data_IF_589047903958
#
_entry.id   IF_589047903958
#
_cell.length_a   1.000
_cell.length_b   1.000
_cell.length_c   1.000
_cell.angle_alpha   90.00
_cell.angle_beta   90.00
_cell.angle_gamma   90.00
#
_symmetry.space_group_name_H-M   'P 1'
#
loop_
_entity.id
_entity.type
_entity.pdbx_description
1 polymer ?
#
# COMPACT_ATOMS: atom_id res chain seq x y z
N UNK A 1 8.48 2.88 -11.65
CA UNK A 1 7.59 2.14 -12.69
C UNK A 1 6.18 3.02 -12.79
N UNK A 2 5.81 3.20 -14.34
CA UNK A 2 4.42 3.61 -14.13
C UNK A 2 3.43 2.73 -13.90
N UNK A 3 2.59 2.22 -13.32
CA UNK A 3 1.94 1.57 -13.19
C UNK A 3 0.40 0.69 -14.48
N UNK A 4 0.91 0.16 -14.67
CA UNK A 4 -0.15 -0.65 -16.32
C UNK A 4 -1.54 -0.90 -15.24
N UNK A 5 -2.66 -0.83 -15.88
CA UNK A 5 -3.93 -0.74 -15.58
C UNK A 5 -4.21 -2.40 -15.08
N UNK A 6 -2.99 -3.19 -15.55
CA UNK A 6 -3.33 -4.55 -14.90
C UNK A 6 -3.05 -4.75 -13.19
N UNK A 7 -2.20 -4.38 -12.46
CA UNK A 7 -2.01 -4.34 -11.18
C UNK A 7 -2.48 -3.65 -10.46
N UNK A 8 -3.65 -2.37 -10.97
CA UNK A 8 -4.33 -2.03 -9.82
C UNK A 8 -5.57 -2.39 -9.54
N UNK A 9 -6.09 -1.84 -7.90
CA UNK A 9 -7.46 -2.69 -7.68
C UNK A 9 -8.72 -2.22 -8.22
N UNK A 10 -9.85 -3.20 -8.30
CA UNK A 10 -10.52 -3.16 -9.42
C UNK A 10 -11.38 -1.79 -9.70
N UNK A 11 -11.35 -0.92 -8.46
CA UNK A 11 -11.82 0.26 -8.76
C UNK A 11 -11.13 1.29 -9.38
N UNK A 12 -9.65 1.66 -9.07
CA UNK A 12 -8.74 2.54 -9.82
C UNK A 12 -8.33 1.65 -10.87
N UNK A 13 -8.35 0.41 -11.52
CA UNK A 13 -8.39 -0.47 -12.86
C UNK A 13 -9.39 0.18 -13.64
N UNK A 14 -10.55 0.02 -13.37
CA UNK A 14 -11.56 0.58 -14.13
C UNK A 14 -11.94 2.18 -14.59
N UNK A 15 -11.13 2.97 -13.50
CA UNK A 15 -11.10 4.50 -14.12
C UNK A 15 -9.30 4.89 -14.54
N UNK A 16 -8.42 4.13 -14.99
CA UNK A 16 -7.57 4.01 -15.69
C UNK A 16 -7.69 3.27 -16.96
N UNK A 17 -8.85 2.56 -17.51
CA UNK A 17 -9.32 2.08 -18.21
C UNK A 17 -10.64 2.87 -19.08
N UNK A 18 -11.44 3.53 -18.27
CA UNK A 18 -12.22 3.95 -19.16
C UNK A 18 -11.94 5.48 -19.50
N UNK A 19 -11.16 6.18 -18.61
CA UNK A 19 -10.81 7.23 -18.06
C UNK A 19 -9.03 8.09 -18.51
N UNK A 20 -8.54 7.35 -19.50
CA UNK A 20 -6.69 7.41 -19.16
C UNK A 20 -6.43 8.49 -19.11
N UNK A 21 -6.75 10.11 -19.46
CA UNK A 21 -6.19 11.37 -19.50
C UNK A 21 -6.74 11.37 -17.71
N UNK A 22 -7.63 11.20 -16.97
CA UNK A 22 -7.75 11.62 -15.46
C UNK A 22 -6.43 10.16 -15.26
N UNK A 23 -6.49 9.30 -15.36
CA UNK A 23 -5.59 8.33 -14.84
C UNK A 23 -4.23 8.90 -14.53
N UNK A 24 -4.05 9.40 -16.16
CA UNK A 24 -2.13 9.73 -16.39
C UNK A 24 -2.08 11.27 -15.55
N UNK A 25 -3.43 11.84 -15.42
CA UNK A 25 -2.91 13.21 -15.03
C UNK A 25 -2.80 13.03 -12.81
N UNK A 26 -3.78 12.10 -12.67
CA UNK A 26 -3.55 11.76 -11.44
C UNK A 26 -2.69 11.06 -10.98
N UNK A 27 -1.86 10.42 -12.17
CA UNK A 27 -0.56 9.66 -11.90
C UNK A 27 0.63 10.60 -11.70
N UNK A 28 0.94 11.81 -12.93
CA UNK A 28 1.60 12.42 -12.96
C UNK A 28 1.82 13.29 -12.18
N UNK A 29 0.51 13.56 -11.21
CA UNK A 29 0.56 14.34 -9.53
C UNK A 29 1.52 13.63 -8.38
N UNK A 30 0.91 12.32 -8.46
CA UNK A 30 1.62 11.28 -7.71
C UNK A 30 2.96 11.39 -7.81
N UNK A 31 3.35 11.43 -9.02
CA UNK A 31 5.00 11.11 -9.16
C UNK A 31 5.40 12.78 -8.99
N UNK A 32 5.09 13.71 -9.13
CA UNK A 32 5.25 14.99 -9.00
C UNK A 32 5.81 15.30 -7.35
N UNK A 33 4.41 14.98 -6.98
CA UNK A 33 4.71 14.88 -5.22
C UNK A 33 5.57 14.17 -4.32
N UNK A 34 5.98 12.71 -5.06
CA UNK A 34 6.94 12.20 -5.11
C UNK A 34 8.27 13.09 -4.70
N UNK A 35 8.83 13.65 -6.04
CA UNK A 35 9.71 14.43 -6.28
C UNK A 35 10.05 15.41 -5.77
N UNK A 36 9.15 16.46 -5.05
CA UNK A 36 8.95 17.71 -4.97
C UNK A 36 9.81 17.73 -3.79
N UNK A 37 10.76 16.84 -2.78
CA UNK A 37 11.18 17.09 -1.74
C UNK A 37 12.00 15.99 -1.24
N UNK A 38 13.17 16.27 -0.02
CA UNK A 38 13.94 15.37 -0.16
C UNK A 38 13.58 13.73 0.52
N UNK A 39 12.53 13.94 1.03
CA UNK A 39 12.53 12.02 1.47
C UNK A 39 12.37 11.09 -0.33
N UNK A 40 12.81 10.62 0.10
CA UNK A 40 13.51 9.39 -1.04
C UNK A 40 13.37 7.59 -0.61
N UNK A 41 13.44 7.04 -1.82
CA UNK A 41 13.79 5.53 -0.87
C UNK A 41 12.48 5.17 -0.32
N UNK A 42 13.37 4.54 0.39
CA UNK A 42 12.65 3.46 1.41
C UNK A 42 11.73 4.06 2.74
N UNK A 43 12.07 5.39 2.88
CA UNK A 43 11.48 6.57 4.10
C UNK A 43 10.34 6.42 2.96
N UNK A 44 9.91 7.39 2.17
CA UNK A 44 8.93 7.57 0.88
C UNK A 44 8.17 6.58 0.97
N UNK A 45 8.40 5.28 1.00
CA UNK A 45 7.66 3.94 0.74
C UNK A 45 6.98 3.96 1.95
N UNK A 46 7.39 4.11 3.45
CA UNK A 46 6.73 4.06 4.26
C UNK A 46 6.44 5.12 4.58
N UNK A 47 6.52 6.46 4.27
CA UNK A 47 5.35 7.45 4.84
C UNK A 47 4.62 7.36 3.98
N UNK A 48 4.41 7.18 2.82
CA UNK A 48 3.04 7.08 1.68
C UNK A 48 1.64 5.61 2.31
N UNK A 49 2.74 4.72 2.67
CA UNK A 49 1.85 3.32 3.28
C UNK A 49 0.81 4.06 4.58
N UNK A 50 1.99 4.89 5.71
CA UNK A 50 0.97 5.40 7.03
C UNK A 50 0.00 6.64 6.37
N UNK A 51 0.07 7.41 5.47
CA UNK A 51 -0.80 7.99 4.35
C UNK A 51 -1.82 7.52 4.56
N UNK A 52 -1.86 6.43 3.61
CA UNK A 52 -2.90 5.61 3.62
C UNK A 52 -3.53 4.92 4.13
N UNK A 53 -2.81 4.42 5.90
CA UNK A 53 -3.51 4.14 6.85
C UNK A 53 -4.21 4.79 7.81
N UNK A 54 -3.42 6.49 7.33
CA UNK A 54 -4.48 7.80 7.92
C UNK A 54 -5.72 8.05 7.53
N UNK A 55 -5.63 7.56 6.32
CA UNK A 55 -6.95 7.51 5.30
C UNK A 55 -7.64 6.84 5.61
N UNK A 56 -7.35 5.42 6.51
CA UNK A 56 -8.66 4.62 6.73
C UNK A 56 -8.79 4.19 5.42
N UNK A 57 -8.04 3.80 3.93
CA UNK A 57 -8.34 3.37 2.82
C UNK A 57 -7.35 2.50 2.57
N UNK A 58 -8.53 1.20 2.84
CA UNK A 58 -8.14 -0.66 2.66
C UNK A 58 -7.62 -0.40 1.06
N UNK A 59 -7.91 -0.27 0.31
CA UNK A 59 -7.16 -0.45 -1.44
C UNK A 59 -5.66 0.82 -1.34
N UNK A 60 -5.80 1.40 -0.83
CA UNK A 60 -4.46 2.19 -0.61
C UNK A 60 -3.47 1.68 -0.37
N UNK A 61 -3.98 1.16 1.20
CA UNK A 61 -3.05 -0.06 2.17
C UNK A 61 -2.48 -0.84 1.33
N UNK A 62 -3.30 -1.41 0.65
CA UNK A 62 -2.82 -2.64 -0.50
C UNK A 62 -2.14 -2.57 -1.19
N UNK A 63 -2.12 -1.22 -2.31
CA UNK A 63 -1.59 -1.33 -2.74
C UNK A 63 -0.04 -0.77 -2.75
N UNK A 64 -0.22 0.23 -1.92
CA UNK A 64 1.17 0.56 -1.21
C UNK A 64 2.29 -0.04 -0.46
N UNK A 65 1.67 -1.14 0.19
CA UNK A 65 2.46 -2.75 0.67
C UNK A 65 2.98 -3.30 -0.78
N UNK A 66 2.13 -3.73 -1.18
CA UNK A 66 2.31 -4.14 -2.74
C UNK A 66 3.67 -3.69 -3.22
N UNK A 67 3.57 -2.46 -3.40
CA UNK A 67 4.70 -1.57 -4.25
C UNK A 67 5.72 -1.45 -3.25
N UNK A 68 6.17 -1.64 -1.81
CA UNK A 68 6.74 -1.51 -1.05
C UNK A 68 7.58 -2.52 -0.89
N UNK A 69 6.77 -4.14 -1.07
CA UNK A 69 7.14 -5.26 -1.32
C UNK A 69 8.17 -5.40 -2.50
N UNK A 70 7.91 -4.94 -3.41
CA UNK A 70 8.16 -5.11 -4.57
C UNK A 70 9.64 -4.15 -4.89
N UNK A 71 9.53 -2.93 -4.06
CA UNK A 71 10.96 -2.32 -3.53
C UNK A 71 11.56 -2.94 -2.68
N UNK A 72 11.17 -4.41 -2.42
CA UNK A 72 12.26 -4.75 -0.91
C UNK A 72 12.26 -4.26 0.33
N UNK A 73 11.09 -3.89 0.15
CA UNK A 73 11.02 -3.58 2.22
C UNK A 73 10.31 -4.95 2.57
N UNK A 74 10.95 -5.64 3.39
CA UNK A 74 10.65 -6.66 4.76
C UNK A 74 8.88 -6.37 5.30
N UNK A 75 8.13 -7.09 5.03
CA UNK A 75 6.91 -7.92 5.87
C UNK A 75 6.61 -7.05 7.14
N UNK A 76 8.02 -6.99 7.89
CA UNK A 76 7.97 -6.83 9.16
C UNK A 76 8.11 -4.89 9.69
N UNK A 77 8.72 -4.82 8.71
CA UNK A 77 8.85 -2.98 8.68
C UNK A 77 7.37 -2.38 7.99
N UNK A 78 6.78 -3.46 7.29
CA UNK A 78 5.20 -3.00 7.06
C UNK A 78 4.23 -2.93 8.15
N UNK A 79 4.56 -4.07 8.44
CA UNK A 79 3.72 -4.83 10.08
C UNK A 79 3.96 -3.63 11.04
N UNK A 80 5.17 -2.92 11.18
CA UNK A 80 5.35 -2.06 12.01
C UNK A 80 4.84 -0.76 11.80
N UNK A 81 4.60 0.00 10.36
CA UNK A 81 3.75 0.83 10.56
C UNK A 81 2.45 1.60 10.81
N UNK A 82 1.89 -0.09 11.03
CA UNK A 82 0.46 -0.56 11.33
C UNK A 82 0.39 -0.44 12.57
N UNK A 83 1.22 -0.87 13.45
CA UNK A 83 1.58 -0.97 14.86
C UNK A 83 2.05 0.48 15.44
N UNK A 84 2.63 1.59 14.60
CA UNK A 84 3.42 2.79 14.80
C UNK A 84 2.09 3.71 14.69
N UNK A 85 1.09 3.41 14.06
CA UNK A 85 -0.54 3.88 13.48
C UNK A 85 -1.07 4.07 15.32
N UNK A 86 -1.23 2.45 16.36
CA UNK A 86 -2.26 2.31 17.64
C UNK A 86 -1.88 3.83 18.40
N UNK A 87 -0.86 4.47 18.38
CA UNK A 87 -1.22 5.77 19.50
C UNK A 87 -1.96 7.25 18.86
N UNK A 88 -1.29 7.40 17.37
CA UNK A 88 -2.11 8.31 17.36
C UNK A 88 -3.20 8.14 16.50
N UNK A 89 -3.34 6.86 15.64
CA UNK A 89 -4.95 7.01 15.04
C UNK A 89 -5.93 6.30 15.89
N UNK A 90 -5.38 5.19 17.56
CA UNK A 90 -6.40 4.70 17.75
C UNK A 90 -6.26 3.20 17.73
N UNK A 91 -6.15 2.29 19.02
CA UNK A 91 -6.44 1.00 18.26
C UNK A 91 -7.11 -0.04 17.58
N UNK A 92 -8.18 0.50 17.56
CA UNK A 92 -8.67 -0.06 16.29
C UNK A 92 -8.67 0.28 14.91
N UNK A 93 -7.79 1.47 14.70
CA UNK A 93 -7.64 1.74 13.45
C UNK A 93 -6.33 0.58 12.64
N UNK A 94 -5.37 1.24 14.04
CA UNK A 94 -3.99 0.48 13.94
C UNK A 94 -4.21 -1.45 13.74
N UNK A 95 -4.74 -1.65 14.24
CA UNK A 95 -5.63 -2.97 14.11
C UNK A 95 -5.93 -3.10 12.75
N UNK A 96 -6.75 -2.64 12.22
CA UNK A 96 -7.22 -2.76 10.45
C UNK A 96 -6.31 -2.51 9.91
N UNK A 97 -5.15 -1.69 9.81
CA UNK A 97 -4.38 -1.20 9.36
C UNK A 97 -3.21 -2.91 8.98
N UNK A 98 -3.15 -2.89 10.17
CA UNK A 98 -2.25 -4.50 10.52
C UNK A 98 -2.84 -5.76 9.53
N UNK A 99 -4.43 -6.12 9.55
CA UNK A 99 -4.81 -7.01 9.09
C UNK A 99 -4.85 -6.58 7.51
N UNK A 100 -5.49 -5.42 6.83
CA UNK A 100 -4.84 -5.06 5.42
C UNK A 100 -3.75 -5.18 4.87
N UNK A 101 -2.38 -5.24 5.59
CA UNK A 101 -1.22 -5.59 5.27
C UNK A 101 -0.42 -6.63 5.50
N UNK A 102 -1.51 -7.72 6.51
CA UNK A 102 -1.41 -9.49 6.57
C UNK A 102 -2.00 -9.83 5.04
N UNK A 103 -3.34 -9.35 4.55
CA UNK A 103 -3.87 -9.43 3.26
C UNK A 103 -2.84 -9.85 2.12
N UNK A 104 -1.83 -8.82 2.15
CA UNK A 104 -1.27 -9.00 0.95
C UNK A 104 0.54 -9.87 1.74
N UNK A 105 1.08 -10.23 3.17
CA UNK A 105 1.51 -10.12 3.42
C UNK A 105 1.70 -11.43 4.16
N UNK A 106 0.40 -12.32 4.09
CA UNK A 106 0.40 -13.37 5.24
C UNK A 106 0.31 -14.82 4.00
N UNK A 107 0.77 -15.50 4.69
CA UNK A 107 0.94 -16.82 3.88
C UNK A 107 -0.38 -17.47 2.62
N UNK A 108 0.16 -17.70 1.26
CA UNK A 108 -0.48 -18.24 0.39
C UNK A 108 -1.56 -18.97 0.88
N UNK A 109 -2.68 -19.26 0.27
CA UNK A 109 -3.76 -20.58 0.78
C UNK A 109 -2.54 -21.90 0.71
N UNK A 110 -2.12 -21.80 -0.30
CA UNK A 110 -1.16 -22.95 -0.21
C UNK A 110 0.39 -23.47 0.50
N UNK A 111 0.20 -22.32 1.33
CA UNK A 111 1.20 -22.18 2.67
C UNK A 111 0.89 -22.61 3.82
N UNK A 112 -0.85 -22.03 3.97
CA UNK A 112 -1.40 -22.37 5.17
C UNK A 112 -1.71 -23.85 5.28
N UNK A 113 -2.15 -24.31 3.95
CA UNK A 113 -2.65 -26.14 3.89
C UNK A 113 -1.25 -26.74 4.60
N UNK A 114 -0.08 -26.53 4.23
CA UNK A 114 0.80 -26.80 4.68
C UNK A 114 1.31 -27.28 5.70
N UNK A 115 1.09 -26.15 6.65
CA UNK A 115 1.49 -26.33 8.44
C UNK A 115 0.20 -26.72 9.15
N UNK A 116 -0.94 -27.05 8.63
CA UNK A 116 -1.73 -27.86 8.82
C UNK A 116 -1.55 -29.86 8.96
N UNK A 117 -0.31 -29.45 8.29
CA UNK A 117 -0.35 -31.15 8.02
C UNK A 117 0.57 -31.74 8.89
#
# INVERSE_FOLDING_TARGET
MAETSENLPTGASRVAQTYPDLWNAFAALGQACSEAGPIEGHTLRLVKLALAIGALSEGAVHSHTRRALAEGISKDELKQVALLAIPTLGFPQGVKALTWIEDITGPSPAERASREV
#
